data_IF_131933943406
#
_entry.id   IF_131933943406
#
_cell.length_a   1.000
_cell.length_b   1.000
_cell.length_c   1.000
_cell.angle_alpha   90.00
_cell.angle_beta   90.00
_cell.angle_gamma   90.00
#
_symmetry.space_group_name_H-M   'P 1'
#
loop_
_entity.id
_entity.type
_entity.pdbx_description
1 polymer ?
#
# COMPACT_ATOMS: atom_id res chain seq x y z
N UNK A 1 -1.72 -57.57 29.10
CA UNK A 1 -1.19 -56.85 28.38
C UNK A 1 -2.59 -55.77 27.18
N UNK A 2 -3.61 -56.64 26.75
CA UNK A 2 -4.85 -56.57 26.41
C UNK A 2 -6.09 -55.55 27.13
N UNK A 3 -5.66 -56.09 28.36
CA UNK A 3 -6.54 -54.99 29.10
C UNK A 3 -6.49 -53.61 29.51
N UNK A 4 -5.03 -53.67 29.74
CA UNK A 4 -4.81 -52.13 29.98
C UNK A 4 -4.79 -51.14 28.66
N UNK A 5 -4.21 -51.83 27.23
CA UNK A 5 -4.86 -50.89 26.22
C UNK A 5 -5.67 -50.96 25.71
N UNK A 6 -6.45 -51.81 26.14
CA UNK A 6 -8.59 -51.67 25.71
C UNK A 6 -9.06 -50.40 27.09
N UNK A 7 -8.66 -50.08 27.95
CA UNK A 7 -8.71 -49.33 29.06
C UNK A 7 -8.28 -48.08 28.53
N UNK A 8 -7.08 -47.79 28.13
CA UNK A 8 -6.42 -46.72 27.23
C UNK A 8 -6.78 -46.10 26.28
N UNK A 9 -7.51 -46.97 25.17
CA UNK A 9 -8.28 -46.69 23.94
C UNK A 9 -9.28 -45.83 24.65
N UNK A 10 -10.45 -46.74 25.36
CA UNK A 10 -11.48 -46.19 25.72
C UNK A 10 -12.00 -44.80 26.51
N UNK A 11 -10.77 -44.10 26.62
CA UNK A 11 -10.69 -42.64 27.23
C UNK A 11 -10.94 -41.94 26.18
N UNK A 12 -12.06 -40.91 26.40
CA UNK A 12 -11.81 -39.87 25.39
C UNK A 12 -10.34 -39.26 24.84
N UNK A 13 -10.43 -38.46 23.89
CA UNK A 13 -9.58 -38.15 23.58
C UNK A 13 -8.72 -36.91 24.26
N UNK A 14 -9.91 -36.17 24.66
CA UNK A 14 -9.65 -35.15 25.67
C UNK A 14 -9.05 -35.42 26.41
N UNK A 15 -9.04 -36.38 27.52
CA UNK A 15 -8.58 -36.96 28.76
C UNK A 15 -6.99 -36.73 28.68
N UNK A 16 -6.39 -37.66 27.19
CA UNK A 16 -4.92 -37.35 26.97
C UNK A 16 -4.54 -35.53 27.07
N UNK A 17 -5.06 -35.22 26.24
CA UNK A 17 -4.66 -33.30 26.13
C UNK A 17 -4.94 -32.76 27.69
N UNK A 18 -5.75 -32.86 28.51
CA UNK A 18 -5.55 -32.55 30.05
C UNK A 18 -4.29 -33.30 30.60
N UNK A 19 -4.16 -34.77 30.66
CA UNK A 19 -3.14 -35.28 30.98
C UNK A 19 -1.76 -34.48 30.72
N UNK A 20 -1.81 -34.05 29.29
CA UNK A 20 -0.39 -33.67 28.70
C UNK A 20 -0.04 -31.99 29.86
N UNK A 21 -1.23 -31.31 29.82
CA UNK A 21 -1.15 -30.29 30.34
C UNK A 21 -0.65 -29.80 31.77
N UNK A 22 -1.20 -30.91 32.38
CA UNK A 22 -1.07 -31.33 33.76
C UNK A 22 0.75 -31.78 34.18
N UNK A 23 0.99 -32.84 32.99
CA UNK A 23 2.47 -33.02 33.26
C UNK A 23 3.17 -31.44 32.87
N UNK A 24 3.30 -30.91 32.20
CA UNK A 24 3.57 -29.76 32.13
C UNK A 24 3.38 -28.59 33.23
N UNK A 25 2.57 -28.62 33.66
CA UNK A 25 2.02 -27.97 34.57
C UNK A 25 2.93 -28.74 35.82
N UNK A 26 3.58 -29.64 35.79
CA UNK A 26 4.06 -30.14 36.91
C UNK A 26 5.95 -29.87 36.79
N UNK A 27 5.97 -30.56 35.42
CA UNK A 27 7.15 -30.04 35.23
C UNK A 27 7.50 -28.07 35.38
N UNK A 28 6.89 -27.56 35.12
CA UNK A 28 6.78 -25.93 34.86
C UNK A 28 7.14 -26.07 36.53
N UNK A 29 6.54 -26.51 37.30
CA UNK A 29 6.52 -25.83 38.92
C UNK A 29 7.78 -26.43 39.32
N UNK A 30 7.50 -27.60 39.45
CA UNK A 30 9.14 -28.49 40.34
C UNK A 30 9.95 -28.18 39.69
N UNK A 31 10.38 -28.59 38.00
CA UNK A 31 11.99 -28.91 37.61
C UNK A 31 12.04 -27.37 37.15
N UNK A 32 11.31 -26.94 36.20
CA UNK A 32 11.84 -25.14 36.02
C UNK A 32 12.03 -24.39 36.73
N UNK A 33 13.13 -23.91 37.20
CA UNK A 33 13.22 -23.04 38.15
C UNK A 33 14.03 -21.69 37.57
N UNK A 34 14.71 -21.99 36.19
CA UNK A 34 15.34 -20.68 35.47
C UNK A 34 14.55 -19.41 34.55
N UNK A 35 12.95 -20.26 34.27
CA UNK A 35 12.42 -19.15 34.13
C UNK A 35 11.26 -18.94 34.62
N UNK A 36 10.98 -17.26 35.54
CA UNK A 36 10.69 -16.90 36.42
C UNK A 36 8.84 -17.10 35.98
N UNK A 37 8.83 -16.83 34.48
CA UNK A 37 7.19 -16.37 34.04
C UNK A 37 6.91 -18.03 33.62
N UNK A 38 7.49 -18.75 33.33
CA UNK A 38 6.66 -20.23 33.06
C UNK A 38 6.70 -20.94 34.33
N UNK A 39 7.70 -20.39 35.68
CA UNK A 39 7.23 -21.38 36.84
C UNK A 39 5.80 -21.00 37.68
N UNK A 40 5.96 -19.26 37.41
CA UNK A 40 5.15 -18.93 37.89
C UNK A 40 3.45 -19.17 37.63
N UNK A 41 2.97 -18.77 36.41
CA UNK A 41 2.03 -19.22 35.49
C UNK A 41 2.55 -20.40 34.36
N UNK A 42 2.36 -21.64 35.20
CA UNK A 42 2.56 -22.68 34.27
C UNK A 42 1.77 -22.65 33.12
N UNK A 43 1.74 -23.33 31.86
CA UNK A 43 0.79 -23.58 30.70
C UNK A 43 0.89 -21.95 29.91
N UNK A 44 0.35 -20.86 30.62
CA UNK A 44 -0.26 -19.21 30.31
C UNK A 44 1.61 -18.91 30.20
N UNK A 45 2.48 -18.74 30.46
CA UNK A 45 3.76 -18.23 30.03
C UNK A 45 4.08 -19.22 28.70
N UNK A 46 3.98 -20.77 28.69
CA UNK A 46 4.52 -20.77 27.41
C UNK A 46 3.61 -20.31 26.33
N UNK A 47 2.08 -20.13 26.51
CA UNK A 47 1.20 -19.76 25.38
C UNK A 47 2.12 -18.40 25.22
N UNK A 48 2.23 -17.33 25.93
CA UNK A 48 2.76 -16.30 25.91
C UNK A 48 3.76 -16.30 24.78
N UNK A 49 4.89 -17.19 25.67
CA UNK A 49 6.33 -16.73 24.60
C UNK A 49 6.11 -17.48 22.85
N UNK A 50 4.68 -18.36 22.85
CA UNK A 50 4.72 -18.77 21.57
C UNK A 50 3.59 -17.97 21.17
N UNK A 51 2.82 -16.79 21.28
CA UNK A 51 2.03 -15.69 20.88
C UNK A 51 3.03 -14.70 20.87
N UNK A 52 4.43 -14.59 21.21
CA UNK A 52 5.61 -13.49 21.33
C UNK A 52 6.23 -13.82 19.76
N UNK A 53 6.56 -15.05 19.97
CA UNK A 53 7.11 -15.61 18.70
C UNK A 53 6.21 -15.62 17.13
N UNK A 54 5.39 -15.27 17.17
CA UNK A 54 4.52 -15.08 16.09
C UNK A 54 3.73 -13.81 16.04
N UNK A 55 4.33 -12.81 16.76
CA UNK A 55 3.62 -11.88 17.26
C UNK A 55 4.66 -10.46 16.28
N UNK A 56 5.69 -10.82 15.88
CA UNK A 56 6.47 -10.21 14.86
C UNK A 56 5.70 -10.26 13.10
N UNK A 57 5.32 -11.30 12.86
CA UNK A 57 4.66 -11.76 11.82
C UNK A 57 3.32 -10.96 11.82
N UNK A 58 2.57 -11.64 12.65
CA UNK A 58 1.45 -10.90 12.98
C UNK A 58 1.41 -9.31 12.60
N UNK A 59 2.18 -9.29 13.25
CA UNK A 59 2.22 -6.95 13.43
C UNK A 59 2.15 -7.00 11.71
N UNK A 60 2.90 -7.30 10.93
CA UNK A 60 3.29 -7.27 9.53
C UNK A 60 1.97 -7.45 8.86
N UNK A 61 1.06 -8.43 9.24
CA UNK A 61 -0.24 -8.90 8.34
C UNK A 61 -1.48 -7.95 8.93
N UNK A 62 -1.65 -7.58 10.43
CA UNK A 62 -2.90 -7.95 10.64
C UNK A 62 -2.97 -6.38 11.25
N UNK A 63 -1.36 -5.88 11.89
CA UNK A 63 -1.59 -4.55 12.83
C UNK A 63 -0.73 -3.25 11.96
N UNK A 64 -0.13 -3.60 11.57
CA UNK A 64 0.94 -2.35 10.41
C UNK A 64 -0.03 -1.93 9.95
N UNK A 65 0.07 -0.36 10.30
CA UNK A 65 -0.48 0.43 9.27
C UNK A 65 -0.05 0.43 7.79
N UNK A 66 -0.25 0.87 6.68
CA UNK A 66 -0.34 0.82 5.79
C UNK A 66 1.48 0.93 4.98
N UNK A 67 2.15 2.12 5.97
CA UNK A 67 3.31 2.88 5.76
C UNK A 67 3.95 2.75 6.71
N UNK A 68 3.93 2.01 8.12
CA UNK A 68 4.59 1.94 9.05
C UNK A 68 5.76 0.97 9.12
N UNK A 69 5.98 -0.10 7.85
CA UNK A 69 7.08 -0.92 7.38
C UNK A 69 7.99 -0.16 6.71
N UNK A 70 9.37 -0.05 7.22
CA UNK A 70 10.75 0.04 6.09
C UNK A 70 11.34 -1.29 6.12
N UNK A 71 11.92 -1.31 4.92
CA UNK A 71 12.56 -0.20 4.15
C UNK A 71 11.26 0.24 3.01
N UNK A 72 10.54 -0.98 2.62
CA UNK A 72 9.11 -0.99 1.86
C UNK A 72 7.97 -1.06 2.61
N UNK A 73 6.98 -0.13 2.08
CA UNK A 73 5.69 -0.39 2.70
C UNK A 73 4.77 -1.24 2.40
N UNK A 74 3.73 -1.48 2.87
CA UNK A 74 2.76 -2.73 2.58
C UNK A 74 2.51 -2.07 1.07
N UNK A 75 1.97 -0.69 0.47
CA UNK A 75 1.45 -0.19 -0.81
C UNK A 75 2.61 -0.15 -1.81
N UNK A 76 3.87 -0.60 -1.58
CA UNK A 76 4.64 -0.37 -2.23
C UNK A 76 4.75 -1.97 -2.42
N UNK A 77 4.88 -2.97 -1.44
CA UNK A 77 4.73 -4.32 -1.94
C UNK A 77 3.85 -5.15 -2.88
N UNK A 78 2.45 -4.89 -2.52
CA UNK A 78 1.39 -4.52 -2.93
C UNK A 78 1.48 -4.10 -4.67
N UNK A 79 1.91 -3.07 -4.65
CA UNK A 79 1.94 -2.17 -5.93
C UNK A 79 3.42 -3.45 -6.64
N UNK A 80 4.27 -3.69 -6.29
CA UNK A 80 5.72 -4.47 -7.24
C UNK A 80 4.78 -6.01 -7.21
N UNK A 81 3.92 -6.61 -6.20
CA UNK A 81 3.48 -8.12 -6.29
C UNK A 81 2.42 -8.03 -7.46
N UNK A 82 1.49 -6.73 -7.58
CA UNK A 82 0.19 -6.59 -8.50
C UNK A 82 1.18 -6.72 -9.82
N UNK A 83 2.42 -6.34 -10.11
CA UNK A 83 3.01 -5.97 -11.19
C UNK A 83 4.13 -7.08 -11.52
N UNK A 84 4.29 -7.65 -10.91
CA UNK A 84 5.22 -8.82 -10.98
C UNK A 84 4.19 -10.12 -11.77
N UNK A 85 2.89 -10.19 -11.24
CA UNK A 85 2.00 -11.19 -11.57
C UNK A 85 1.06 -10.28 -13.06
N UNK A 86 1.46 -9.45 -13.29
CA UNK A 86 0.98 -8.44 -14.46
C UNK A 86 -1.00 -8.20 -14.35
N UNK A 87 -0.58 -8.11 -12.91
CA UNK A 87 -2.49 -7.68 -12.66
C UNK A 87 -2.45 -5.97 -12.50
N UNK A 88 -3.35 -5.66 -12.79
CA UNK A 88 -3.93 -4.08 -12.48
C UNK A 88 -3.08 -3.87 -11.33
N UNK A 89 -2.21 -3.04 -11.36
CA UNK A 89 -1.21 -2.06 -10.72
C UNK A 89 -1.63 -0.31 -10.18
N UNK A 90 -2.95 -0.05 -11.03
CA UNK A 90 -3.31 1.25 -10.74
C UNK A 90 -3.83 1.15 -8.98
N UNK A 91 -3.54 2.17 -8.56
CA UNK A 91 -4.23 2.64 -7.34
C UNK A 91 -4.78 3.92 -7.08
N UNK A 92 -5.75 3.89 -6.74
CA UNK A 92 -6.68 5.51 -6.53
C UNK A 92 -6.09 6.38 -6.22
N UNK A 93 -6.43 7.76 -6.70
CA UNK A 93 -6.21 9.01 -5.75
C UNK A 93 -6.43 9.40 -4.75
N UNK A 94 -5.32 9.14 -3.61
CA UNK A 94 -6.06 9.52 -2.52
C UNK A 94 -4.60 9.53 -1.55
N UNK A 95 -4.48 10.38 -0.35
CA UNK A 95 -3.43 10.60 0.46
C UNK A 95 -3.54 9.51 1.88
N UNK A 96 -3.16 8.87 2.14
CA UNK A 96 -3.38 8.02 3.36
C UNK A 96 -2.36 8.47 4.38
N UNK A 97 -1.38 9.60 4.38
CA UNK A 97 -0.81 10.47 5.12
C UNK A 97 -1.45 11.40 5.95
N UNK A 98 -1.28 11.42 6.96
CA UNK A 98 -1.51 12.21 8.32
C UNK A 98 -1.09 13.64 7.52
N UNK A 99 -2.39 14.59 6.82
CA UNK A 99 -1.80 15.70 6.61
C UNK A 99 -2.03 16.82 7.80
N UNK A 100 -2.35 16.64 9.06
CA UNK A 100 -2.01 16.99 10.47
C UNK A 100 -0.86 16.75 11.26
N UNK A 101 -0.17 15.77 10.80
CA UNK A 101 1.26 15.43 11.53
C UNK A 101 1.82 17.10 11.97
N UNK A 102 2.43 16.84 12.86
CA UNK A 102 3.73 17.70 13.19
C UNK A 102 4.47 17.52 12.18
N UNK A 103 5.21 18.78 11.51
CA UNK A 103 6.07 18.83 10.45
C UNK A 103 5.59 18.20 9.34
N UNK A 104 4.52 18.03 8.85
CA UNK A 104 3.75 17.48 7.47
C UNK A 104 3.59 18.36 6.85
N UNK A 105 4.55 19.02 5.56
CA UNK A 105 4.58 20.18 4.89
C UNK A 105 3.57 19.92 3.49
N UNK A 106 2.86 20.61 3.68
CA UNK A 106 1.44 20.57 2.72
C UNK A 106 1.85 21.82 2.03
N UNK A 107 2.00 21.87 0.76
CA UNK A 107 2.16 23.04 -0.68
C UNK A 107 0.78 23.43 -1.56
N UNK A 108 0.21 24.58 -0.64
CA UNK A 108 -0.86 24.84 -0.88
C UNK A 108 -0.61 25.67 -2.50
N UNK A 109 -0.80 24.99 -4.13
CA UNK A 109 -0.76 25.34 -5.17
C UNK A 109 -1.27 26.89 -5.23
N UNK A 110 -0.90 27.83 -6.03
CA UNK A 110 -1.82 28.92 -6.09
C UNK A 110 -2.49 28.82 -7.50
N UNK A 111 -3.90 28.71 -7.04
CA UNK A 111 -4.47 28.33 -8.53
C UNK A 111 -5.05 29.49 -9.29
N UNK A 112 -4.42 30.87 -8.69
CA UNK A 112 -4.42 31.97 -9.87
C UNK A 112 -3.54 32.52 -10.19
N UNK A 113 -2.64 32.61 -10.80
CA UNK A 113 -1.23 33.25 -11.44
C UNK A 113 -1.75 34.66 -10.97
N UNK A 114 -0.12 34.91 -10.50
CA UNK A 114 0.15 36.59 -10.38
C UNK A 114 0.02 37.45 -12.22
N UNK A 115 -0.04 38.39 -12.06
CA UNK A 115 0.09 39.29 -13.47
C UNK A 115 1.27 38.82 -14.21
N UNK A 116 1.43 38.15 -15.58
CA UNK A 116 2.72 38.12 -16.27
C UNK A 116 3.27 38.94 -16.33
N UNK A 117 4.81 39.24 -16.24
CA UNK A 117 5.28 40.63 -16.67
C UNK A 117 5.00 40.86 -18.12
N UNK A 118 4.91 42.61 -18.70
CA UNK A 118 5.22 42.71 -20.21
C UNK A 118 5.75 41.94 -20.76
N UNK A 119 5.43 41.34 -22.01
CA UNK A 119 6.36 40.96 -22.80
C UNK A 119 6.54 38.89 -22.67
N UNK A 120 5.77 38.98 -21.36
CA UNK A 120 5.95 37.47 -21.48
C UNK A 120 5.02 36.06 -22.57
N UNK A 121 5.40 34.89 -23.11
CA UNK A 121 4.99 34.55 -23.78
C UNK A 121 3.79 34.18 -23.85
N UNK A 122 3.39 33.88 -22.31
CA UNK A 122 1.90 33.24 -21.93
C UNK A 122 1.11 34.77 -21.51
N UNK A 123 1.41 35.66 -22.20
CA UNK A 123 0.26 37.04 -22.41
C UNK A 123 -0.23 36.41 -23.69
N UNK A 124 0.35 36.46 -24.78
CA UNK A 124 -0.10 35.73 -25.97
C UNK A 124 -0.83 34.53 -26.61
N UNK A 125 -0.20 33.79 -25.54
CA UNK A 125 -0.15 32.59 -25.55
C UNK A 125 -0.84 31.84 -24.20
N UNK A 126 -2.04 31.95 -23.10
CA UNK A 126 -1.83 31.85 -21.99
C UNK A 126 -1.36 30.32 -21.72
N UNK A 127 -1.84 29.23 -22.66
CA UNK A 127 -1.80 27.67 -23.01
C UNK A 127 -0.28 27.62 -22.78
N UNK A 128 0.57 28.03 -23.21
CA UNK A 128 2.22 27.90 -23.55
C UNK A 128 3.09 27.03 -22.60
N UNK A 129 3.20 25.68 -22.80
CA UNK A 129 3.79 24.83 -21.74
C UNK A 129 4.81 24.25 -22.58
N UNK A 130 5.47 24.31 -23.53
CA UNK A 130 6.46 23.69 -24.22
C UNK A 130 7.71 22.35 -23.67
N UNK A 131 6.98 21.01 -23.95
CA UNK A 131 8.17 20.36 -23.74
C UNK A 131 9.43 20.32 -24.25
N UNK A 132 10.17 20.66 -24.09
CA UNK A 132 11.72 20.88 -24.20
C UNK A 132 12.29 19.24 -24.28
N UNK A 133 12.26 18.08 -24.21
CA UNK A 133 12.44 16.89 -24.11
C UNK A 133 11.65 16.29 -25.70
N UNK A 134 12.94 16.31 -26.38
CA UNK A 134 12.63 15.45 -27.27
C UNK A 134 12.32 13.76 -27.55
N UNK A 135 11.45 12.90 -27.43
CA UNK A 135 11.60 11.88 -26.88
C UNK A 135 12.26 10.77 -28.07
N UNK A 136 13.32 10.32 -28.13
CA UNK A 136 14.25 9.07 -28.98
C UNK A 136 15.45 10.04 -29.68
N UNK A 137 15.27 11.05 -29.01
CA UNK A 137 16.19 11.70 -29.80
C UNK A 137 17.86 10.89 -29.36
N UNK A 138 18.32 11.18 -28.36
CA UNK A 138 19.58 10.50 -27.72
C UNK A 138 19.75 9.09 -28.52
N UNK A 139 18.81 8.33 -28.90
CA UNK A 139 18.95 6.52 -29.17
C UNK A 139 18.72 6.77 -30.73
N UNK A 140 18.87 8.21 -31.35
CA UNK A 140 18.61 8.49 -33.26
C UNK A 140 17.27 8.14 -33.30
N UNK A 141 16.15 7.86 -32.83
CA UNK A 141 15.02 7.25 -33.60
C UNK A 141 14.75 7.56 -34.90
N UNK A 142 14.35 6.67 -35.82
CA UNK A 142 13.84 7.63 -37.34
C UNK A 142 12.71 8.26 -36.88
N UNK A 143 11.80 8.47 -36.19
CA UNK A 143 10.59 9.25 -36.10
C UNK A 143 10.79 9.77 -34.66
N UNK A 144 11.46 10.93 -33.83
CA UNK A 144 11.52 11.09 -32.84
C UNK A 144 10.67 11.88 -32.33
N UNK A 145 9.58 11.97 -31.23
CA UNK A 145 8.47 12.86 -30.92
C UNK A 145 8.96 13.79 -29.45
N UNK A 146 8.22 14.66 -30.19
CA UNK A 146 8.05 16.09 -29.17
C UNK A 146 6.54 16.31 -28.55
N UNK A 147 6.43 16.14 -27.09
CA UNK A 147 5.26 16.17 -26.77
C UNK A 147 5.05 18.01 -26.70
N UNK A 148 3.67 18.49 -27.16
CA UNK A 148 3.38 19.74 -27.22
C UNK A 148 3.53 20.66 -25.69
N UNK A 149 3.32 20.06 -24.90
CA UNK A 149 3.13 20.25 -23.31
C UNK A 149 4.00 19.55 -22.91
N UNK A 150 4.13 20.26 -21.67
CA UNK A 150 5.50 19.42 -20.65
C UNK A 150 4.42 18.83 -19.68
N UNK A 151 3.26 19.64 -19.54
CA UNK A 151 2.02 19.43 -18.47
C UNK A 151 1.14 18.18 -19.30
N UNK A 152 0.92 17.63 -18.39
CA UNK A 152 -0.38 16.57 -18.95
C UNK A 152 -1.37 15.94 -17.45
N UNK A 153 -2.68 15.78 -18.53
CA UNK A 153 -3.37 14.71 -16.94
C UNK A 153 -3.39 13.68 -17.26
N UNK A 154 -3.46 12.84 -15.94
CA UNK A 154 -3.33 11.61 -15.07
C UNK A 154 -4.77 10.59 -15.83
N UNK A 155 -4.31 9.69 -15.43
CA UNK A 155 -5.63 8.97 -15.27
C UNK A 155 -6.46 9.19 -14.45
N UNK A 156 -8.10 9.20 -14.95
CA UNK A 156 -9.06 9.51 -14.05
C UNK A 156 -10.13 8.74 -14.27
N UNK A 157 -10.97 8.00 -13.68
CA UNK A 157 -11.94 6.82 -14.01
C UNK A 157 -12.95 7.54 -14.42
N UNK A 158 -13.42 7.31 -15.37
CA UNK A 158 -14.75 7.05 -15.92
C UNK A 158 -15.92 6.90 -14.62
N UNK A 159 -16.42 7.63 -13.92
CA UNK A 159 -17.56 7.20 -12.94
C UNK A 159 -16.23 8.48 -11.07
N UNK A 160 -15.65 8.13 -11.07
CA UNK A 160 -14.90 8.86 -10.25
C UNK A 160 -15.22 10.24 -10.36
N UNK A 161 -15.50 11.59 -11.64
CA UNK A 161 -16.20 12.59 -11.67
C UNK A 161 -17.22 12.38 -12.67
N UNK A 162 -18.02 13.59 -12.80
CA UNK A 162 -18.90 13.70 -13.42
C UNK A 162 -18.55 14.32 -15.20
N UNK A 163 -19.72 13.58 -15.90
CA UNK A 163 -19.01 13.63 -17.35
C UNK A 163 -18.78 15.25 -17.32
N UNK A 164 -19.55 16.12 -17.16
CA UNK A 164 -19.22 17.48 -16.99
C UNK A 164 -17.77 17.59 -17.04
N UNK A 165 -16.92 17.57 -15.57
CA UNK A 165 -16.00 17.45 -15.83
C UNK A 165 -15.04 17.21 -16.62
N UNK A 166 -15.73 15.55 -16.59
CA UNK A 166 -14.16 15.09 -17.98
C UNK A 166 -14.33 15.78 -19.30
N UNK A 167 -15.62 16.35 -19.56
CA UNK A 167 -16.06 17.30 -20.84
C UNK A 167 -14.98 18.31 -20.72
N UNK A 168 -14.65 19.19 -19.30
CA UNK A 168 -14.23 20.37 -19.82
C UNK A 168 -12.56 20.03 -20.09
N UNK A 169 -12.11 18.86 -19.36
CA UNK A 169 -10.84 18.99 -19.26
C UNK A 169 -10.48 18.40 -20.36
N UNK A 170 -10.89 17.62 -21.11
CA UNK A 170 -11.25 17.22 -22.34
C UNK A 170 -10.75 18.46 -23.34
N UNK A 171 -11.66 19.48 -23.23
CA UNK A 171 -11.56 20.56 -24.14
C UNK A 171 -10.82 21.70 -23.38
N UNK A 172 -10.16 21.38 -22.42
CA UNK A 172 -8.77 22.47 -21.79
C UNK A 172 -7.61 21.67 -22.42
N UNK A 173 -7.24 20.60 -21.86
CA UNK A 173 -6.11 19.89 -22.47
C UNK A 173 -6.50 20.06 -24.06
N UNK A 174 -7.14 19.96 -25.21
CA UNK A 174 -7.12 19.83 -26.17
C UNK A 174 -6.83 21.18 -26.44
N UNK A 175 -7.18 22.84 -25.96
CA UNK A 175 -6.43 24.18 -25.88
C UNK A 175 -5.27 24.08 -25.86
N UNK A 176 -4.63 23.45 -24.87
CA UNK A 176 -3.21 23.33 -24.54
C UNK A 176 -2.52 22.57 -25.02
N UNK A 177 -3.17 21.69 -26.09
CA UNK A 177 -1.97 20.94 -27.09
C UNK A 177 -1.49 19.56 -25.80
N UNK A 178 -1.76 19.78 -24.70
CA UNK A 178 -1.87 18.64 -23.51
C UNK A 178 -2.45 17.10 -24.12
N UNK A 179 -1.86 16.14 -23.40
CA UNK A 179 -2.31 15.04 -23.68
C UNK A 179 -3.37 14.59 -22.31
N UNK A 180 -4.40 13.82 -21.92
CA UNK A 180 -5.33 13.46 -21.36
C UNK A 180 -5.25 11.75 -21.28
N UNK A 181 -4.49 11.15 -20.20
CA UNK A 181 -4.91 9.56 -20.01
C UNK A 181 -6.90 8.95 -19.32
N UNK A 182 -6.87 8.59 -20.06
CA UNK A 182 -8.55 8.21 -20.11
C UNK A 182 -8.74 7.05 -18.96
N UNK A 183 -7.30 6.48 -18.38
CA UNK A 183 -7.73 5.53 -17.42
C UNK A 183 -8.70 4.18 -17.73
N UNK A 184 -8.85 3.29 -16.90
CA UNK A 184 -9.64 2.42 -16.98
C UNK A 184 -10.78 2.16 -17.31
N UNK A 185 -11.59 3.53 -17.73
CA UNK A 185 -13.02 3.96 -17.72
C UNK A 185 -13.17 4.33 -19.13
N UNK A 186 -11.98 3.87 -20.36
CA UNK A 186 -12.11 4.05 -21.36
C UNK A 186 -12.56 5.27 -21.88
N UNK A 187 -12.67 5.31 -23.33
CA UNK A 187 -13.41 6.82 -23.75
C UNK A 187 -14.92 6.72 -23.96
N UNK A 188 -15.55 7.97 -22.98
CA UNK A 188 -16.57 8.51 -23.32
C UNK A 188 -16.74 9.65 -24.34
N UNK A 189 -17.88 9.50 -25.14
CA UNK A 189 -18.07 10.24 -26.47
C UNK A 189 -18.61 11.71 -25.46
#
# INVERSE_FOLDING_TARGET
MESLFNTLSNWPWWSWVLLFIVLVAIRDIFVQKQHTISHNFPIVGHLRYWLESIGPEMRQYFVANNREELPFNRIERGWIYASAKRENNYEGFGTDRDIYAHQHIFVKNQMMALRNPAGHPNITDPCFLPCAKIIGAFNKRRKPFRPASIINVSAMSFGSLSAAAVNAMNIGVRKSGAYQNTGEGGLSS
#
